data_IF_160883950275
#
_entry.id   IF_160883950275
#
_cell.length_a   1.000
_cell.length_b   1.000
_cell.length_c   1.000
_cell.angle_alpha   90.00
_cell.angle_beta   90.00
_cell.angle_gamma   90.00
#
_symmetry.space_group_name_H-M   'P 1'
#
loop_
_entity.id
_entity.type
_entity.pdbx_description
1 polymer ?
#
# COMPACT_ATOMS: atom_id res chain seq x y z
N UNK A 1 -4.33 -27.01 -10.16
CA UNK A 1 -3.12 -26.25 -10.02
C UNK A 1 -2.67 -25.03 -11.01
N UNK A 2 -2.54 -24.24 -10.97
CA UNK A 2 -1.93 -23.24 -12.19
C UNK A 2 -0.46 -22.58 -11.45
N UNK A 3 0.90 -22.65 -12.37
CA UNK A 3 1.86 -21.88 -11.66
C UNK A 3 2.44 -20.78 -12.51
N UNK A 4 2.91 -19.59 -11.85
CA UNK A 4 3.16 -18.24 -12.65
C UNK A 4 4.60 -17.86 -11.44
N UNK A 5 5.18 -17.05 -12.47
CA UNK A 5 6.11 -16.40 -11.59
C UNK A 5 5.76 -14.72 -11.80
N UNK A 6 6.06 -14.05 -10.70
CA UNK A 6 5.70 -12.22 -10.33
C UNK A 6 7.18 -11.90 -9.74
N UNK A 7 7.48 -10.76 -10.91
CA UNK A 7 9.19 -10.29 -10.24
C UNK A 7 9.99 -11.20 -9.45
N UNK A 8 10.03 -12.39 -9.97
CA UNK A 8 10.93 -13.30 -9.02
C UNK A 8 10.33 -14.15 -8.09
N UNK A 9 9.02 -14.03 -7.74
CA UNK A 9 7.90 -14.46 -6.65
C UNK A 9 7.32 -15.80 -7.74
N UNK A 10 8.05 -17.28 -6.92
CA UNK A 10 6.84 -18.27 -7.97
C UNK A 10 5.75 -18.75 -7.31
N UNK A 11 4.21 -18.55 -7.43
CA UNK A 11 3.52 -18.62 -7.26
C UNK A 11 2.63 -20.07 -7.76
N UNK A 12 1.92 -20.89 -6.81
CA UNK A 12 1.14 -21.84 -7.30
C UNK A 12 -0.31 -21.42 -6.89
N UNK A 13 -1.25 -21.32 -7.82
CA UNK A 13 -2.41 -20.87 -7.67
C UNK A 13 -3.30 -22.51 -7.26
N UNK A 14 -4.17 -22.91 -6.99
CA UNK A 14 -5.04 -24.20 -6.11
C UNK A 14 -6.29 -23.61 -5.41
N UNK A 15 -7.24 -24.72 -5.71
CA UNK A 15 -8.32 -24.72 -5.20
C UNK A 15 -8.40 -25.00 -3.75
N UNK A 16 -9.20 -25.42 -2.82
CA UNK A 16 -9.74 -25.09 -1.45
C UNK A 16 -8.92 -26.86 -1.32
N UNK A 17 -9.74 -27.80 -1.83
CA UNK A 17 -9.20 -28.93 -1.83
C UNK A 17 -8.30 -29.31 -2.18
N UNK A 18 -7.72 -29.36 -2.90
CA UNK A 18 -6.11 -29.17 -3.70
C UNK A 18 -4.79 -28.44 -1.82
N UNK A 19 -5.55 -27.37 -1.93
CA UNK A 19 -4.84 -26.94 -0.53
C UNK A 19 -5.01 -28.11 0.84
N UNK A 20 -6.14 -28.58 1.30
CA UNK A 20 -6.58 -28.76 2.29
C UNK A 20 -5.93 -30.62 2.45
N UNK A 21 -5.46 -30.71 1.14
CA UNK A 21 -5.41 -32.54 1.04
C UNK A 21 -4.20 -32.85 0.94
N UNK A 22 -2.64 -31.96 0.90
CA UNK A 22 -1.28 -32.19 0.29
C UNK A 22 -1.01 -31.46 1.63
N UNK A 23 -0.01 -32.07 2.02
CA UNK A 23 1.62 -31.84 2.61
C UNK A 23 2.45 -30.72 1.90
N UNK A 24 2.57 -29.85 1.82
CA UNK A 24 2.89 -28.71 0.69
C UNK A 24 4.43 -28.46 1.18
N UNK A 25 4.52 -28.66 2.51
CA UNK A 25 6.17 -28.39 2.56
C UNK A 25 7.02 -30.21 2.14
N UNK A 26 6.46 -31.14 2.18
CA UNK A 26 7.10 -32.43 1.20
C UNK A 26 7.24 -32.31 -0.24
N UNK A 27 5.84 -31.61 -0.47
CA UNK A 27 5.87 -30.96 -1.92
C UNK A 27 6.98 -29.95 -2.27
N UNK A 28 6.99 -29.04 -1.82
CA UNK A 28 8.39 -27.89 -2.25
C UNK A 28 9.48 -28.71 -1.82
N UNK A 29 9.66 -29.29 -0.98
CA UNK A 29 10.77 -30.47 -1.28
C UNK A 29 11.23 -31.67 -1.93
N UNK A 30 10.41 -31.54 -2.96
CA UNK A 30 10.55 -33.38 -3.87
C UNK A 30 11.21 -32.52 -4.94
N UNK A 31 11.76 -31.77 -5.62
CA UNK A 31 12.66 -31.13 -6.56
C UNK A 31 11.45 -30.33 -7.70
N UNK A 32 12.54 -29.85 -8.75
CA UNK A 32 11.95 -28.77 -9.53
C UNK A 32 11.36 -27.45 -8.89
N UNK A 33 11.63 -25.90 -9.27
CA UNK A 33 11.81 -24.80 -8.66
C UNK A 33 10.44 -25.02 -7.29
N UNK A 34 10.66 -25.11 -6.08
CA UNK A 34 9.01 -25.14 -5.27
C UNK A 34 9.04 -23.64 -5.79
N UNK A 35 7.01 -23.59 -5.64
CA UNK A 35 6.48 -22.24 -5.46
C UNK A 35 6.98 -21.74 -4.18
N UNK A 36 7.07 -20.40 -3.58
CA UNK A 36 7.53 -19.70 -2.93
C UNK A 36 6.56 -18.99 -1.98
N UNK A 37 5.27 -19.40 -2.86
CA UNK A 37 3.61 -19.02 -1.99
C UNK A 37 2.62 -20.28 -2.66
N UNK A 38 1.88 -21.08 -1.66
CA UNK A 38 0.84 -21.62 -2.41
C UNK A 38 -0.64 -20.59 -2.29
N UNK A 39 -1.31 -20.39 -3.54
CA UNK A 39 -2.35 -19.23 -2.66
C UNK A 39 -3.60 -20.01 -3.45
N UNK A 40 -4.83 -20.22 -2.68
CA UNK A 40 -6.32 -19.78 -2.99
C UNK A 40 -6.86 -18.63 -3.17
N UNK A 41 -7.29 -18.68 -4.28
CA UNK A 41 -8.15 -17.02 -4.74
C UNK A 41 -9.58 -17.57 -4.62
N UNK A 42 -10.11 -16.12 -3.78
CA UNK A 42 -11.56 -15.96 -3.15
C UNK A 42 -11.96 -17.41 -2.30
N UNK A 43 -11.27 -17.65 -1.43
CA UNK A 43 -11.88 -18.71 -0.98
C UNK A 43 -13.03 -18.38 0.35
N UNK A 44 -14.02 -18.76 -0.22
CA UNK A 44 -15.27 -18.86 0.10
C UNK A 44 -15.03 -18.28 2.30
N UNK A 45 -15.80 -17.63 2.37
CA UNK A 45 -15.60 -17.25 4.25
C UNK A 45 -15.60 -18.69 5.21
N UNK A 46 -16.58 -19.91 4.85
CA UNK A 46 -16.78 -20.94 5.39
C UNK A 46 -15.54 -21.92 5.22
N UNK A 47 -14.45 -21.55 4.17
CA UNK A 47 -13.45 -22.75 4.70
C UNK A 47 -12.52 -22.12 5.61
N UNK A 48 -12.36 -20.74 5.65
CA UNK A 48 -11.06 -19.76 5.93
C UNK A 48 -10.66 -20.51 7.40
N UNK A 49 -11.48 -21.08 8.36
CA UNK A 49 -10.87 -21.94 9.39
C UNK A 49 -9.97 -23.02 9.26
N UNK A 50 -10.41 -23.95 8.44
CA UNK A 50 -9.97 -24.82 7.71
C UNK A 50 -8.80 -24.28 7.07
N UNK A 51 -8.62 -23.60 5.89
CA UNK A 51 -7.37 -23.14 6.18
C UNK A 51 -6.32 -22.56 6.27
N UNK A 52 -6.65 -21.82 7.78
CA UNK A 52 -5.81 -21.17 8.24
C UNK A 52 -5.54 -22.04 9.31
N UNK A 53 -5.95 -23.33 9.62
CA UNK A 53 -5.66 -24.91 10.48
C UNK A 53 -4.31 -25.78 9.71
N UNK A 54 -4.68 -25.27 8.20
CA UNK A 54 -3.51 -25.88 7.16
C UNK A 54 -2.30 -25.02 7.23
N UNK A 55 -2.29 -23.95 8.18
CA UNK A 55 -1.19 -22.74 8.10
C UNK A 55 -1.36 -21.96 6.84
N UNK A 56 -2.39 -21.80 6.02
CA UNK A 56 -3.03 -20.34 4.98
C UNK A 56 -3.10 -19.54 5.95
N UNK A 57 -2.74 -18.36 5.49
CA UNK A 57 -3.00 -16.81 6.20
C UNK A 57 -4.04 -16.16 5.24
N UNK A 58 -5.23 -15.98 5.40
CA UNK A 58 -6.37 -15.38 4.87
C UNK A 58 -6.26 -13.95 4.65
N UNK A 59 -6.91 -13.56 3.79
CA UNK A 59 -6.00 -12.22 3.30
C UNK A 59 -6.81 -11.22 2.36
N UNK A 60 -6.89 -10.11 2.50
CA UNK A 60 -6.88 -9.40 1.11
C UNK A 60 -6.10 -9.31 0.35
N UNK A 61 -6.45 -9.70 -0.96
CA UNK A 61 -4.83 -9.41 -2.06
C UNK A 61 -4.42 -8.38 -2.09
N UNK A 62 -5.32 -7.46 -1.87
CA UNK A 62 -4.99 -5.64 -1.97
C UNK A 62 -5.45 -4.90 -1.08
N UNK A 63 -5.18 -3.84 -0.38
CA UNK A 63 -5.78 -2.72 0.15
C UNK A 63 -5.04 -1.23 -0.72
N UNK A 64 -6.42 -0.93 0.10
CA UNK A 64 -6.99 0.72 -0.47
C UNK A 64 -6.40 1.48 1.45
N UNK A 65 -5.28 2.71 0.85
CA UNK A 65 -4.64 3.55 2.29
C UNK A 65 -5.62 4.50 2.38
N UNK A 66 -6.87 4.52 3.13
CA UNK A 66 -7.67 5.75 3.58
C UNK A 66 -7.42 6.84 4.17
N UNK A 67 -7.69 7.67 4.82
CA UNK A 67 -7.98 8.61 5.77
C UNK A 67 -9.17 9.91 5.39
N UNK A 68 -9.45 10.24 6.38
CA UNK A 68 -10.53 11.03 6.63
C UNK A 68 -9.89 12.54 6.38
N UNK A 69 -10.48 13.51 5.83
CA UNK A 69 -9.55 14.41 5.72
C UNK A 69 -9.87 15.64 6.94
N UNK A 70 -10.75 15.36 7.66
CA UNK A 70 -11.40 16.55 8.59
C UNK A 70 -11.39 17.93 8.19
N UNK A 71 -11.94 18.44 9.18
CA UNK A 71 -11.97 19.77 8.95
C UNK A 71 -11.22 20.90 8.29
N UNK A 72 -9.68 20.93 8.91
CA UNK A 72 -8.76 21.53 8.89
C UNK A 72 -7.31 20.21 8.64
N UNK A 73 -6.27 21.21 8.49
CA UNK A 73 -4.68 20.38 8.51
C UNK A 73 -4.94 20.46 10.23
N UNK A 74 -4.81 21.18 10.88
CA UNK A 74 -4.76 21.03 12.30
C UNK A 74 -5.39 20.24 13.12
N UNK A 75 -6.56 20.06 12.55
CA UNK A 75 -7.69 18.96 12.51
C UNK A 75 -7.04 17.92 12.72
N UNK A 76 -6.76 17.49 11.35
CA UNK A 76 -5.82 16.44 11.22
C UNK A 76 -4.83 15.89 11.45
N UNK A 77 -3.58 17.21 11.77
CA UNK A 77 -2.34 16.86 12.20
C UNK A 77 -2.57 15.91 13.88
N UNK A 78 -3.45 16.69 14.58
CA UNK A 78 -4.13 16.32 16.13
C UNK A 78 -4.12 15.41 16.46
N UNK A 79 -4.65 14.48 15.06
CA UNK A 79 -4.93 12.85 15.16
C UNK A 79 -3.42 12.07 14.98
N UNK A 80 -2.61 12.65 14.30
CA UNK A 80 -1.42 12.09 14.47
C UNK A 80 -0.24 11.91 15.76
N UNK A 81 0.39 10.91 15.38
CA UNK A 81 1.14 10.59 16.60
C UNK A 81 2.21 12.29 16.96
N UNK A 82 2.81 12.31 17.87
CA UNK A 82 3.51 13.64 18.06
C UNK A 82 4.70 13.60 17.53
N UNK A 83 5.46 12.60 17.06
CA UNK A 83 6.46 12.10 15.87
C UNK A 83 6.13 12.86 14.28
N UNK A 84 4.86 12.25 14.74
CA UNK A 84 4.40 12.12 12.57
C UNK A 84 4.22 13.75 12.09
N UNK A 85 3.59 14.60 13.57
CA UNK A 85 3.16 15.66 13.62
C UNK A 85 4.90 16.81 13.35
N UNK A 86 5.61 16.14 13.86
CA UNK A 86 6.98 16.38 14.24
C UNK A 86 7.42 16.72 12.38
N UNK A 87 7.44 15.21 12.15
CA UNK A 87 7.98 15.18 10.59
C UNK A 87 7.39 15.93 9.32
N UNK A 88 5.85 16.08 9.54
CA UNK A 88 5.11 17.09 9.11
C UNK A 88 5.68 18.42 8.55
N UNK A 89 5.48 18.89 10.13
CA UNK A 89 6.03 20.26 10.37
C UNK A 89 7.46 20.49 9.73
N UNK A 90 8.56 19.47 9.62
CA UNK A 90 9.73 19.97 9.28
C UNK A 90 9.79 19.80 8.38
N UNK A 91 9.18 19.13 7.11
CA UNK A 91 8.64 19.34 5.72
C UNK A 91 8.68 20.42 5.21
N UNK A 92 7.31 20.84 6.26
CA UNK A 92 6.77 22.54 5.67
C UNK A 92 8.04 23.43 5.88
N UNK A 93 9.04 23.53 6.92
CA UNK A 93 9.71 24.21 7.70
C UNK A 93 10.86 24.07 6.52
N UNK A 94 11.35 22.77 5.89
CA UNK A 94 12.15 22.31 4.66
C UNK A 94 11.76 23.13 3.59
N UNK A 95 10.91 23.49 3.37
CA UNK A 95 10.18 23.89 1.95
C UNK A 95 10.25 25.41 1.84
N UNK A 96 9.87 26.04 3.24
CA UNK A 96 10.41 27.63 3.21
C UNK A 96 11.80 27.62 3.46
N UNK A 97 12.50 27.26 4.00
CA UNK A 97 13.74 27.56 4.21
C UNK A 97 14.34 27.34 2.95
N UNK A 98 14.40 26.22 1.58
CA UNK A 98 14.69 26.43 0.27
C UNK A 98 13.90 26.82 -0.58
N UNK A 99 12.82 28.15 -0.09
CA UNK A 99 12.22 28.63 -1.20
C UNK A 99 11.02 27.82 -1.67
N UNK A 100 10.51 26.65 -1.72
CA UNK A 100 10.06 25.41 -2.45
C UNK A 100 8.50 25.91 -2.27
N UNK A 101 7.91 25.79 -3.49
CA UNK A 101 6.64 26.28 -3.38
C UNK A 101 5.65 24.85 -4.05
N UNK A 102 4.55 24.43 -3.23
CA UNK A 102 3.46 23.85 -3.78
C UNK A 102 2.65 24.10 -4.59
N UNK A 103 2.33 24.46 -5.90
CA UNK A 103 1.46 24.40 -6.41
C UNK A 103 0.47 23.76 -6.78
N UNK A 104 -0.77 24.02 -7.25
CA UNK A 104 -2.36 22.78 -6.89
C UNK A 104 -2.55 23.26 -8.20
N UNK A 105 -2.84 22.39 -9.17
CA UNK A 105 -3.15 22.29 -10.68
C UNK A 105 -4.75 21.04 -10.71
N UNK A 106 -5.67 21.48 -11.24
CA UNK A 106 -6.80 21.08 -11.68
C UNK A 106 -6.56 20.46 -12.48
N UNK A 107 -6.39 19.15 -13.71
CA UNK A 107 -6.63 19.50 -15.03
C UNK A 107 -5.07 19.99 -14.95
N UNK A 108 -4.46 19.11 -14.60
CA UNK A 108 -2.48 19.58 -14.95
C UNK A 108 -2.64 19.33 -16.40
N UNK A 109 -1.62 20.46 -17.05
CA UNK A 109 -1.74 20.98 -17.95
C UNK A 109 -0.04 19.59 -18.52
N UNK A 110 -0.30 19.44 -19.92
CA UNK A 110 1.18 18.67 -20.51
C UNK A 110 2.14 18.79 -19.83
N UNK A 111 2.44 20.29 -19.64
CA UNK A 111 3.70 20.77 -19.91
C UNK A 111 4.19 20.26 -18.22
N UNK A 112 3.07 20.78 -17.28
CA UNK A 112 3.46 20.22 -15.87
C UNK A 112 3.68 18.43 -16.06
N UNK A 113 2.47 18.19 -16.10
CA UNK A 113 2.25 16.71 -16.39
C UNK A 113 3.89 15.73 -16.74
N UNK A 114 4.61 16.24 -17.86
CA UNK A 114 5.71 15.87 -18.52
C UNK A 114 6.83 15.99 -17.89
N UNK A 115 7.32 17.24 -17.13
CA UNK A 115 8.25 17.60 -15.81
C UNK A 115 8.31 16.69 -14.33
N UNK A 116 6.51 16.56 -14.09
CA UNK A 116 6.29 15.51 -13.04
C UNK A 116 6.92 13.82 -13.55
N UNK A 117 6.44 13.82 -15.31
CA UNK A 117 6.73 12.33 -15.18
C UNK A 117 8.14 12.09 -15.56
N UNK A 118 9.48 12.99 -15.63
CA UNK A 118 10.59 13.42 -15.97
C UNK A 118 11.05 12.56 -15.06
N UNK A 119 10.70 13.69 -13.51
CA UNK A 119 11.61 13.33 -12.56
C UNK A 119 10.75 11.61 -11.82
N UNK A 120 9.60 11.48 -11.88
CA UNK A 120 8.90 10.03 -11.54
C UNK A 120 9.79 8.53 -12.34
N UNK A 121 10.24 8.88 -13.68
CA UNK A 121 10.78 7.90 -14.31
C UNK A 121 12.31 7.93 -13.73
N UNK A 122 12.90 9.05 -13.39
CA UNK A 122 14.29 8.86 -12.60
C UNK A 122 14.11 8.16 -11.36
N UNK A 123 12.99 8.16 -10.81
CA UNK A 123 13.01 7.96 -9.22
C UNK A 123 12.56 6.04 -9.34
N UNK A 124 11.96 6.07 -10.64
CA UNK A 124 11.31 4.40 -10.54
C UNK A 124 12.11 3.66 -11.51
N UNK A 125 13.11 4.21 -12.06
CA UNK A 125 14.78 3.08 -12.91
C UNK A 125 15.46 3.01 -11.86
N UNK A 126 15.52 3.57 -11.08
CA UNK A 126 16.17 3.20 -9.63
C UNK A 126 15.76 2.47 -8.72
N UNK A 127 14.18 1.97 -8.96
CA UNK A 127 13.66 0.72 -8.00
C UNK A 127 13.90 -0.69 -8.87
N UNK A 128 14.72 -1.66 -7.90
CA UNK A 128 14.97 -2.93 -8.41
C UNK A 128 13.54 -3.29 -9.55
N UNK A 129 12.37 -2.99 -9.02
CA UNK A 129 10.83 -3.96 -9.91
C UNK A 129 10.16 -2.73 -10.22
N UNK A 130 10.92 -1.55 -10.61
CA UNK A 130 10.48 -0.08 -10.81
C UNK A 130 9.50 -0.06 -12.19
N UNK A 131 8.13 -0.18 -12.16
CA UNK A 131 7.57 0.09 -13.51
C UNK A 131 6.84 1.29 -13.59
N UNK A 132 7.14 1.98 -14.42
CA UNK A 132 6.65 3.65 -15.12
C UNK A 132 5.23 3.50 -15.15
N UNK A 133 4.20 3.05 -14.65
CA UNK A 133 2.94 2.92 -14.87
C UNK A 133 2.43 4.77 -15.34
N UNK A 134 2.36 5.49 -14.41
CA UNK A 134 2.27 7.28 -14.53
C UNK A 134 2.99 7.41 -16.01
N UNK A 135 4.10 7.21 -16.66
CA UNK A 135 4.36 7.54 -18.28
C UNK A 135 3.74 6.49 -19.11
N UNK A 136 3.43 5.11 -18.80
CA UNK A 136 2.13 4.01 -20.08
C UNK A 136 0.84 5.11 -20.10
N UNK A 137 0.62 5.41 -18.56
CA UNK A 137 -1.15 6.14 -18.39
C UNK A 137 -0.97 7.80 -18.62
N UNK A 138 -0.17 8.37 -20.02
CA UNK A 138 0.04 9.52 -19.60
C UNK A 138 -1.01 9.79 -20.74
N UNK A 139 -1.10 9.53 -21.64
CA UNK A 139 -2.60 9.87 -22.89
C UNK A 139 -3.84 9.51 -22.00
N UNK A 140 -4.37 8.58 -21.25
CA UNK A 140 -5.33 8.58 -20.20
C UNK A 140 -5.36 9.76 -19.74
N UNK A 141 -4.51 9.74 -18.54
CA UNK A 141 -4.61 11.00 -18.02
C UNK A 141 -4.81 12.22 -18.53
N UNK A 142 -3.89 12.86 -19.49
CA UNK A 142 -4.37 13.99 -20.25
C UNK A 142 -5.62 13.59 -20.63
N UNK A 143 -6.55 12.71 -21.41
CA UNK A 143 -7.68 13.06 -21.81
C UNK A 143 -8.74 13.00 -20.56
N UNK A 144 -8.15 12.45 -19.60
CA UNK A 144 -9.27 12.37 -18.62
C UNK A 144 -8.83 13.59 -17.31
N UNK A 145 -8.13 14.88 -17.94
CA UNK A 145 -7.73 15.62 -17.21
C UNK A 145 -8.29 15.89 -16.32
N UNK A 146 -9.35 16.56 -16.31
CA UNK A 146 -10.21 17.11 -15.31
C UNK A 146 -10.87 16.72 -14.42
N UNK A 147 -10.64 14.93 -14.27
CA UNK A 147 -10.48 14.00 -13.43
C UNK A 147 -9.21 13.83 -12.40
N UNK A 148 -8.40 14.51 -12.82
CA UNK A 148 -7.09 14.61 -11.58
C UNK A 148 -6.65 15.84 -11.35
N UNK A 149 -6.10 15.89 -10.34
CA UNK A 149 -4.98 16.89 -9.83
C UNK A 149 -3.93 16.49 -9.68
N UNK A 150 -2.71 17.63 -10.07
CA UNK A 150 -1.74 17.85 -9.74
C UNK A 150 -1.12 18.72 -8.16
N UNK A 151 -0.40 18.08 -7.46
CA UNK A 151 0.31 18.24 -6.13
C UNK A 151 1.76 18.53 -6.78
N UNK A 152 2.13 19.76 -7.05
CA UNK A 152 3.72 19.71 -7.37
C UNK A 152 4.45 20.96 -6.64
N UNK A 153 5.93 20.61 -6.39
CA UNK A 153 6.38 21.58 -5.48
C UNK A 153 7.44 21.79 -6.53
N UNK A 154 7.72 23.43 -6.77
CA UNK A 154 8.58 23.66 -7.25
C UNK A 154 9.95 24.81 -6.63
N UNK A 155 11.14 24.38 -6.73
CA UNK A 155 12.26 24.87 -6.60
C UNK A 155 12.76 25.93 -7.58
N UNK A 156 12.27 27.40 -7.76
CA UNK A 156 12.69 28.04 -8.74
C UNK A 156 11.34 27.71 -9.81
N UNK A 157 11.81 27.53 -11.02
CA UNK A 157 11.23 26.91 -11.97
C UNK A 157 11.31 25.81 -12.34
N UNK A 158 11.89 24.35 -11.46
CA UNK A 158 12.40 23.33 -11.03
C UNK A 158 11.40 22.89 -10.59
N UNK A 159 10.48 21.39 -11.21
CA UNK A 159 9.89 20.51 -10.42
C UNK A 159 10.83 19.89 -9.20
N UNK A 160 10.69 19.88 -8.48
CA UNK A 160 11.59 19.05 -7.30
C UNK A 160 10.58 17.52 -6.43
N UNK A 161 9.21 17.88 -6.34
CA UNK A 161 8.74 17.06 -5.92
C UNK A 161 6.75 16.86 -6.26
N UNK A 162 5.97 15.89 -5.94
CA UNK A 162 4.96 16.56 -6.28
C UNK A 162 4.09 14.91 -6.10
N UNK A 163 2.41 14.91 -6.25
CA UNK A 163 1.99 13.65 -6.27
C UNK A 163 0.81 13.84 -7.35
N UNK A 164 0.32 13.26 -7.98
CA UNK A 164 -0.45 13.11 -9.37
C UNK A 164 -1.86 12.50 -8.74
N UNK A 165 -3.09 12.79 -8.29
CA UNK A 165 -4.28 12.22 -7.76
C UNK A 165 -5.35 12.42 -9.03
N UNK A 166 -6.13 11.53 -8.29
CA UNK A 166 -7.76 11.41 -9.06
C UNK A 166 -8.90 11.73 -8.31
N UNK A 167 -9.37 12.22 -9.19
CA UNK A 167 -10.73 12.95 -7.98
C UNK A 167 -12.08 11.28 -8.39
N UNK A 168 -12.20 10.68 -7.01
CA UNK A 168 -13.02 9.75 -6.89
C UNK A 168 -14.73 10.23 -6.43
N UNK A 169 -15.13 10.97 -7.31
CA UNK A 169 -16.30 11.62 -6.53
C UNK A 169 -17.27 10.78 -6.13
N UNK A 170 -17.49 9.70 -7.31
CA UNK A 170 -18.33 8.58 -6.57
C UNK A 170 -18.43 7.92 -5.32
N UNK A 171 -17.08 8.22 -4.91
CA UNK A 171 -16.47 7.83 -3.46
C UNK A 171 -16.11 8.85 -2.27
N UNK A 172 -16.36 10.21 -2.44
CA UNK A 172 -15.83 11.43 -2.27
C UNK A 172 -14.55 11.13 -1.59
N UNK A 173 -13.80 10.66 -2.45
CA UNK A 173 -12.15 10.43 -2.07
C UNK A 173 -11.05 11.16 -3.16
N UNK A 174 -9.88 11.56 -2.80
CA UNK A 174 -9.25 12.26 -3.42
C UNK A 174 -7.86 11.29 -3.42
N UNK A 175 -7.39 10.12 -4.53
CA UNK A 175 -6.81 9.01 -5.10
C UNK A 175 -5.70 9.01 -5.20
N UNK A 176 -4.77 9.81 -4.16
CA UNK A 176 -3.28 9.28 -4.71
C UNK A 176 -3.05 8.49 -5.63
N UNK A 177 -2.75 8.48 -7.07
CA UNK A 177 -2.18 7.31 -8.05
C UNK A 177 -0.99 7.48 -8.23
N UNK A 178 -0.05 9.06 -8.14
CA UNK A 178 1.50 8.28 -8.39
C UNK A 178 2.41 9.66 -7.42
N UNK A 179 3.41 9.16 -7.08
CA UNK A 179 4.17 10.56 -5.86
C UNK A 179 5.40 9.83 -6.87
N UNK A 180 6.97 11.17 -7.11
CA UNK A 180 7.57 11.15 -6.99
C UNK A 180 8.19 12.32 -6.49
N UNK A 181 9.70 12.11 -6.04
CA UNK A 181 10.62 13.37 -5.50
C UNK A 181 11.88 12.94 -5.97
N UNK A 182 12.55 13.87 -5.51
CA UNK A 182 13.95 14.41 -6.31
C UNK A 182 14.72 13.62 -4.64
N UNK A 183 15.72 12.85 -5.04
CA UNK A 183 16.05 12.30 -3.35
C UNK A 183 16.92 13.48 -2.68
N UNK A 184 17.10 14.69 -2.31
CA UNK A 184 17.51 15.84 -1.63
C UNK A 184 15.74 16.24 -1.02
N UNK A 185 14.52 16.23 -1.87
CA UNK A 185 13.74 16.66 -1.66
C UNK A 185 12.87 15.26 -0.44
N UNK A 186 13.18 14.22 -0.25
CA UNK A 186 12.82 12.92 -0.33
C UNK A 186 13.23 13.10 1.84
N UNK A 187 14.68 13.17 1.51
CA UNK A 187 15.56 13.60 3.13
C UNK A 187 14.88 14.79 3.56
N UNK A 188 14.56 15.45 2.95
CA UNK A 188 13.89 16.75 3.64
C UNK A 188 12.73 16.55 4.09
N UNK A 189 11.79 15.41 3.90
CA UNK A 189 10.39 15.04 4.34
C UNK A 189 9.08 16.19 2.87
N UNK A 190 9.54 16.17 2.15
CA UNK A 190 8.68 17.19 1.38
C UNK A 190 7.56 16.53 0.90
N UNK A 191 7.48 15.70 1.00
CA UNK A 191 6.37 14.47 0.57
C UNK A 191 5.41 14.42 1.47
N UNK A 192 5.61 14.88 2.60
CA UNK A 192 4.67 14.68 3.77
C UNK A 192 4.12 16.49 3.66
N UNK A 193 4.58 17.46 3.08
CA UNK A 193 4.08 18.38 3.28
C UNK A 193 2.98 18.38 1.70
N UNK A 194 3.84 17.93 0.85
CA UNK A 194 3.15 17.51 -0.40
C UNK A 194 1.61 17.05 -0.14
N UNK A 195 1.26 16.22 0.56
CA UNK A 195 0.57 15.79 0.99
C UNK A 195 -0.43 16.35 1.83
N UNK A 196 -0.43 17.11 2.48
CA UNK A 196 -1.20 17.99 3.27
C UNK A 196 -1.84 19.36 2.52
N UNK A 197 -1.15 19.54 1.42
CA UNK A 197 -1.38 20.58 0.56
C UNK A 197 -2.65 19.44 -0.85
N UNK A 198 -2.19 18.23 -0.65
CA UNK A 198 -3.72 17.52 -1.20
C UNK A 198 -4.36 17.31 -0.63
N UNK A 199 -4.53 17.24 0.76
CA UNK A 199 -5.72 17.38 1.67
C UNK A 199 -6.43 18.48 1.94
N UNK A 200 -5.53 19.63 1.45
CA UNK A 200 -6.57 20.76 1.33
C UNK A 200 -6.89 20.70 0.02
N UNK A 201 -6.41 20.40 -1.00
CA UNK A 201 -7.21 19.89 -2.45
C UNK A 201 -8.44 19.23 -2.30
N UNK A 202 -7.94 18.19 -1.58
CA UNK A 202 -9.49 17.46 -1.44
C UNK A 202 -10.91 17.86 -0.98
N UNK A 203 -10.15 18.77 0.44
CA UNK A 203 -11.58 19.75 1.14
C UNK A 203 -12.09 20.59 0.58
N UNK A 204 -11.06 21.14 -0.93
CA UNK A 204 -11.86 22.19 -1.44
C UNK A 204 -12.86 22.00 -2.53
N UNK A 205 -12.30 20.45 -2.79
CA UNK A 205 -13.24 20.07 -3.83
C UNK A 205 -14.63 19.07 -3.10
N UNK A 206 -14.53 19.62 -1.75
CA UNK A 206 -15.97 18.90 -0.98
C UNK A 206 -15.65 17.41 -0.83
N UNK A 207 -14.51 17.06 -0.80
CA UNK A 207 -14.68 15.51 -0.55
C UNK A 207 -14.67 15.18 0.79
N UNK A 208 -14.26 14.08 1.12
CA UNK A 208 -14.54 14.13 2.94
C UNK A 208 -12.97 13.13 3.41
N UNK A 209 -12.88 12.14 1.88
CA UNK A 209 -11.22 11.32 2.19
C UNK A 209 -10.42 11.34 1.17
N UNK A 210 -8.91 11.40 1.71
CA UNK A 210 -7.98 11.01 1.38
C UNK A 210 -7.56 9.78 0.99
N UNK A 211 -6.83 9.10 -0.37
CA UNK A 211 -6.47 7.85 -0.32
C UNK A 211 -5.04 7.95 -1.12
N UNK A 212 -3.91 7.02 -0.12
CA UNK A 212 -2.89 7.01 -1.08
C UNK A 212 -2.41 5.15 -1.78
N UNK A 213 -3.71 5.32 -2.43
CA UNK A 213 -3.89 4.15 -3.20
C UNK A 213 -3.93 3.17 -2.89
N UNK A 214 -3.73 2.08 -3.64
CA UNK A 214 -3.80 0.46 -3.51
C UNK A 214 -2.71 -0.42 -3.23
N UNK A 215 -2.25 -0.80 -2.56
CA UNK A 215 -1.33 -1.55 -2.03
C UNK A 215 -1.41 -3.28 -2.06
N UNK A 216 -0.54 -3.88 -2.88
CA UNK A 216 -0.43 -5.30 -1.91
C UNK A 216 -0.69 -5.62 -1.08
N UNK A 217 -1.59 -6.67 -0.05
CA UNK A 217 -0.95 -6.57 0.98
C UNK A 217 -0.20 -7.05 1.64
N UNK A 218 1.36 -8.30 0.62
CA UNK A 218 2.46 -8.83 1.08
C UNK A 218 3.22 -7.80 0.90
N UNK A 219 4.13 -7.24 1.92
CA UNK A 219 5.32 -6.09 1.62
C UNK A 219 6.71 -7.12 2.14
N UNK A 220 7.23 -6.75 1.22
CA UNK A 220 8.59 -6.96 1.54
C UNK A 220 8.52 -7.51 -0.50
N UNK A 221 8.09 -7.93 -1.24
CA UNK A 221 8.02 -8.67 -2.62
C UNK A 221 8.21 -7.26 -3.62
N UNK A 222 7.09 -6.82 -4.08
CA UNK A 222 6.65 -5.74 -4.85
C UNK A 222 6.77 -3.96 -4.07
N UNK A 223 6.11 -4.12 -2.79
CA UNK A 223 6.02 -3.21 -2.45
C UNK A 223 7.05 -2.99 -0.83
N UNK A 224 7.84 -2.44 -0.80
CA UNK A 224 8.96 -2.25 0.57
C UNK A 224 8.10 -2.22 1.80
N UNK A 225 8.21 -2.91 2.83
CA UNK A 225 8.33 -3.00 3.86
C UNK A 225 7.83 -1.80 4.69
N UNK A 226 9.14 -1.03 4.32
CA UNK A 226 8.91 0.59 5.19
C UNK A 226 7.61 1.22 4.62
N UNK A 227 7.23 0.72 3.81
CA UNK A 227 5.83 1.61 2.86
C UNK A 227 4.61 1.67 3.75
N UNK A 228 4.61 0.35 4.35
CA UNK A 228 3.39 0.02 5.21
C UNK A 228 3.52 1.35 6.75
N UNK A 229 4.77 0.95 7.37
CA UNK A 229 4.86 1.87 8.45
C UNK A 229 4.67 3.42 7.94
N UNK A 230 5.32 3.71 6.87
CA UNK A 230 5.03 5.40 6.40
C UNK A 230 3.30 5.73 6.22
N UNK A 231 2.98 5.18 5.53
CA UNK A 231 1.31 5.20 5.51
C UNK A 231 0.82 5.17 7.00
N UNK A 232 0.79 3.90 7.64
CA UNK A 232 -0.18 3.33 8.57
C UNK A 232 0.47 4.94 9.67
N UNK A 233 1.55 5.33 9.53
CA UNK A 233 2.09 6.44 10.90
C UNK A 233 1.45 8.02 10.17
N UNK A 234 1.07 7.91 9.28
CA UNK A 234 0.66 9.14 8.23
C UNK A 234 -0.85 9.19 8.43
N UNK A 235 -1.44 8.59 9.43
CA UNK A 235 -3.15 8.39 9.75
C UNK A 235 -4.04 7.86 8.70
N UNK A 236 -2.84 6.67 7.53
CA UNK A 236 -3.77 6.00 6.83
C UNK A 236 -4.23 4.34 7.32
N UNK A 237 -5.90 4.50 7.19
CA UNK A 237 -5.74 2.97 7.55
C UNK A 237 -6.66 2.33 6.41
N UNK A 238 -5.41 1.26 6.22
CA UNK A 238 -5.93 0.10 5.13
C UNK A 238 -7.35 -0.36 5.29
N UNK A 239 -8.16 0.11 3.63
CA UNK A 239 -9.46 -0.81 3.30
C UNK A 239 -9.14 -2.19 2.54
N UNK A 240 -9.73 -2.94 2.43
CA UNK A 240 -9.45 -4.18 0.92
C UNK A 240 -10.19 -3.17 0.34
N UNK A 241 -9.17 -3.29 -1.06
CA UNK A 241 -9.53 -2.70 -2.30
C UNK A 241 -10.84 -3.27 -3.13
N UNK A 242 -11.21 -4.66 -2.95
CA UNK A 242 -12.58 -5.31 -3.39
C UNK A 242 -13.83 -4.45 -2.84
N UNK A 243 -13.47 -3.60 -1.86
CA UNK A 243 -14.63 -3.32 -0.85
C UNK A 243 -15.19 -1.94 -1.35
N UNK A 244 -14.20 -1.14 -2.19
CA UNK A 244 -14.13 0.31 -2.83
C UNK A 244 -14.28 -0.43 -4.47
N UNK A 245 -13.70 -0.84 -5.12
CA UNK A 245 -13.44 -1.19 -6.58
C UNK A 245 -13.33 -2.57 -6.67
N UNK A 246 -14.47 -3.51 -6.97
CA UNK A 246 -14.82 -4.76 -7.14
C UNK A 246 -13.84 -5.39 -7.65
N UNK A 247 -13.23 -4.71 -8.78
CA UNK A 247 -12.24 -4.84 -10.21
C UNK A 247 -10.64 -5.44 -9.36
N UNK A 248 -10.97 -4.61 -8.48
CA UNK A 248 -9.09 -4.57 -7.76
C UNK A 248 -9.59 -5.70 -6.33
N UNK A 249 -8.75 -6.86 -6.81
CA UNK A 249 -8.23 -7.64 -5.90
C UNK A 249 -9.51 -8.66 -5.44
N UNK A 250 -9.06 -9.20 -4.09
CA UNK A 250 -10.10 -10.43 -3.63
C UNK A 250 -10.05 -10.34 -2.54
N UNK A 251 -10.40 -11.44 -1.75
CA UNK A 251 -9.80 -12.31 -1.04
C UNK A 251 -8.92 -13.25 -1.23
N UNK A 252 -7.10 -13.29 -1.00
CA UNK A 252 -6.83 -14.75 -0.86
C UNK A 252 -6.43 -15.11 0.46
N UNK A 253 -6.03 -16.73 -0.14
CA UNK A 253 -5.03 -17.16 1.84
C UNK A 253 -3.97 -17.85 0.79
N UNK A 254 -3.06 -17.32 1.68
CA UNK A 254 -1.66 -17.35 1.18
C UNK A 254 -0.76 -18.71 2.60
N UNK A 255 -0.23 -19.72 1.71
CA UNK A 255 0.99 -20.46 2.15
C UNK A 255 2.39 -19.94 1.79
N UNK A 256 3.16 -19.58 2.90
CA UNK A 256 4.51 -19.09 2.69
C UNK A 256 5.50 -20.13 2.82
N UNK A 257 5.75 -20.70 1.79
CA UNK A 257 6.99 -21.68 1.45
C UNK A 257 8.56 -21.13 1.71
N UNK A 258 8.23 -19.71 1.28
CA UNK A 258 9.80 -19.47 1.78
C UNK A 258 10.01 -18.19 1.51
N UNK A 259 11.27 -17.34 1.97
CA UNK A 259 11.24 -16.42 2.13
C UNK A 259 12.44 -15.65 0.72
N UNK A 260 12.70 -16.98 0.01
CA UNK A 260 13.38 -16.37 -1.12
C UNK A 260 13.77 -15.15 -2.00
N UNK A 261 12.45 -15.00 -2.14
CA UNK A 261 11.86 -13.71 -3.25
C UNK A 261 11.11 -12.61 -2.20
N UNK A 262 11.63 -12.98 -1.35
CA UNK A 262 10.98 -12.04 0.34
C UNK A 262 12.04 -11.12 1.04
N UNK A 263 11.99 -9.59 1.10
CA UNK A 263 12.57 -9.16 2.19
C UNK A 263 12.56 -9.67 3.75
N UNK A 264 13.60 -9.56 4.24
CA UNK A 264 13.80 -10.29 5.80
C UNK A 264 13.89 -9.03 6.76
N UNK A 265 12.87 -8.64 7.48
CA UNK A 265 11.50 -9.32 7.56
C UNK A 265 10.62 -8.79 6.32
N UNK A 266 9.37 -9.46 5.87
CA UNK A 266 8.37 -9.00 5.29
C UNK A 266 7.32 -9.41 6.04
N UNK A 267 6.43 -8.52 5.80
CA UNK A 267 5.07 -7.77 6.14
C UNK A 267 3.96 -8.34 5.34
N UNK A 268 2.57 -9.06 6.12
CA UNK A 268 1.45 -9.57 5.44
C UNK A 268 0.28 -9.04 6.63
N UNK A 269 -0.63 -8.29 5.40
CA UNK A 269 -1.55 -7.60 6.25
C UNK A 269 -2.88 -8.73 6.19
N UNK A 270 -3.40 -9.55 7.05
CA UNK A 270 -4.50 -10.45 7.00
C UNK A 270 -5.40 -10.10 7.74
N UNK A 271 -6.88 -10.56 7.45
CA UNK A 271 -7.83 -10.57 8.39
C UNK A 271 -7.77 -11.13 10.06
N UNK A 272 -8.18 -10.55 10.35
CA UNK A 272 -7.97 -10.64 11.88
C UNK A 272 -9.07 -12.28 12.82
N UNK A 273 -9.74 -12.30 11.81
CA UNK A 273 -10.93 -13.36 12.58
C UNK A 273 -11.63 -14.22 11.53
N UNK A 274 -11.89 -15.67 11.34
CA UNK A 274 -12.40 -15.92 10.57
C UNK A 274 -13.81 -15.71 10.05
N UNK A 275 -14.81 -14.51 10.76
CA UNK A 275 -15.95 -14.08 9.94
C UNK A 275 -15.43 -13.52 8.39
N UNK A 276 -16.09 -13.11 7.78
CA UNK A 276 -16.13 -12.38 6.08
C UNK A 276 -16.37 -11.25 6.98
N UNK A 277 -15.62 -10.17 6.10
CA UNK A 277 -16.12 -8.71 6.13
C UNK A 277 -17.36 -8.75 5.97
N UNK A 278 -18.46 -7.62 6.49
CA UNK A 278 -19.54 -7.53 5.97
C UNK A 278 -19.30 -6.63 4.92
N UNK A 279 -20.31 -6.83 3.84
CA UNK A 279 -20.80 -5.86 2.90
C UNK A 279 -21.37 -4.04 3.87
N UNK A 280 -20.43 -3.07 3.15
CA UNK A 280 -20.84 -1.84 4.07
C UNK A 280 -22.27 -1.50 3.55
N UNK A 281 -22.99 -0.91 4.45
CA UNK A 281 -24.30 -0.59 3.78
C UNK A 281 -24.40 0.88 3.32
N UNK A 282 -24.92 1.13 2.59
CA UNK A 282 -24.67 2.37 1.37
C UNK A 282 -24.59 3.82 2.64
N UNK A 283 -25.20 3.77 3.93
CA UNK A 283 -25.24 4.86 4.61
C UNK A 283 -24.64 4.75 5.71
N UNK A 284 -23.86 3.67 6.23
CA UNK A 284 -23.15 3.36 7.43
C UNK A 284 -21.49 3.84 7.31
N UNK A 285 -21.01 4.01 8.22
CA UNK A 285 -19.35 4.08 7.95
C UNK A 285 -19.17 2.87 7.64
N UNK A 286 -18.37 2.46 6.97
CA UNK A 286 -17.52 1.53 5.98
C UNK A 286 -16.90 0.94 7.17
N UNK A 287 -17.61 -0.72 7.60
CA UNK A 287 -16.98 -1.11 8.89
C UNK A 287 -15.94 -1.66 7.90
N UNK A 288 -14.54 -1.38 8.51
CA UNK A 288 -13.51 -1.85 8.28
C UNK A 288 -13.48 -3.15 8.50
N UNK A 289 -12.99 -4.01 8.48
CA UNK A 289 -12.77 -5.79 8.49
C UNK A 289 -11.64 -5.22 9.80
N UNK A 290 -11.41 -6.35 10.93
CA UNK A 290 -10.54 -6.35 11.71
C UNK A 290 -9.36 -6.98 10.91
N UNK A 291 -8.36 -6.13 10.70
CA UNK A 291 -6.19 -6.46 10.46
C UNK A 291 -5.88 -6.86 11.41
N UNK A 292 -4.82 -8.02 11.03
CA UNK A 292 -3.86 -8.27 12.05
C UNK A 292 -2.41 -8.06 10.98
N UNK A 293 -1.61 -7.98 11.28
CA UNK A 293 -0.20 -8.26 10.60
C UNK A 293 0.73 -9.01 11.02
N UNK A 294 0.96 -10.05 10.08
CA UNK A 294 1.91 -11.03 10.37
C UNK A 294 3.19 -10.92 9.81
N UNK A 295 4.47 -10.89 10.74
CA UNK A 295 6.01 -10.46 10.39
C UNK A 295 6.40 -11.98 9.96
N UNK A 296 6.42 -11.88 8.65
CA UNK A 296 7.50 -13.43 7.95
C UNK A 296 8.86 -13.12 8.26
N UNK A 297 9.62 -14.17 8.52
CA UNK A 297 10.68 -13.46 8.85
C UNK A 297 11.93 -15.19 8.38
N UNK A 298 12.91 -15.12 8.05
CA UNK A 298 13.64 -16.55 8.42
C UNK A 298 14.75 -16.58 9.40
N UNK A 299 14.70 -15.68 10.10
CA UNK A 299 15.50 -15.98 11.48
C UNK A 299 14.85 -16.88 12.47
N UNK A 300 15.49 -17.44 13.14
CA UNK A 300 14.66 -17.85 14.05
C UNK A 300 14.58 -17.34 15.63
N UNK A 301 13.99 -17.68 16.55
CA UNK A 301 13.83 -17.27 17.47
C UNK A 301 14.76 -16.48 18.31
N UNK A 302 16.20 -16.82 18.32
CA UNK A 302 17.30 -16.28 18.79
C UNK A 302 17.39 -14.90 18.32
N UNK A 303 16.99 -14.24 17.02
CA UNK A 303 17.04 -12.85 17.61
C UNK A 303 15.62 -12.58 16.55
N UNK A 304 14.46 -12.93 17.05
CA UNK A 304 13.02 -11.89 16.45
C UNK A 304 13.44 -10.71 16.40
N UNK A 305 12.30 -10.43 14.69
CA UNK A 305 12.43 -8.55 14.50
C UNK A 305 11.69 -7.86 15.27
N UNK A 306 11.89 -6.53 15.54
CA UNK A 306 11.10 -5.58 16.61
C UNK A 306 10.02 -5.57 15.95
N UNK A 307 9.23 -6.15 15.89
CA UNK A 307 7.58 -5.36 15.83
C UNK A 307 7.25 -4.35 16.39
N UNK A 308 7.72 -3.49 17.26
CA UNK A 308 7.17 -2.42 17.90
C UNK A 308 7.19 -1.27 17.02
N UNK A 309 7.99 -1.02 15.85
CA UNK A 309 7.99 -0.27 14.72
C UNK A 309 6.76 -0.86 13.93
N UNK A 310 6.12 -1.68 13.83
CA UNK A 310 4.82 -2.06 13.34
C UNK A 310 3.50 -1.89 13.63
N UNK A 311 3.64 -1.35 14.79
CA UNK A 311 1.90 -1.56 15.27
C UNK A 311 1.34 -0.48 14.94
N UNK A 312 0.33 -0.48 14.76
CA UNK A 312 -1.00 0.93 14.23
C UNK A 312 -2.62 0.18 15.25
N UNK A 313 -2.72 1.20 15.12
CA UNK A 313 -3.97 1.64 16.01
C UNK A 313 -5.12 0.82 15.47
N UNK A 314 -5.36 0.62 14.12
CA UNK A 314 -6.13 -0.05 13.74
C UNK A 314 -6.18 -1.70 13.41
N UNK A 315 -4.89 -2.74 13.58
CA UNK A 315 -4.55 -3.35 13.69
C UNK A 315 -5.18 -4.02 15.23
N UNK A 316 -5.15 -5.30 15.17
CA UNK A 316 -6.33 -6.20 16.12
C UNK A 316 -4.87 -6.82 17.12
N UNK A 317 -3.84 -7.20 16.52
CA UNK A 317 -2.49 -8.03 16.95
C UNK A 317 -1.79 -7.58 15.56
N UNK A 318 -0.31 -8.46 16.08
CA UNK A 318 0.95 -8.49 15.63
C UNK A 318 1.56 -9.81 15.76
N UNK A 319 1.50 -10.29 14.42
CA UNK A 319 1.71 -12.09 14.87
C UNK A 319 3.14 -11.80 14.46
N UNK A 320 3.72 -12.79 14.98
CA UNK A 320 5.51 -13.47 14.12
C UNK A 320 5.27 -14.98 13.47
N UNK A 321 5.76 -15.04 12.01
CA UNK A 321 5.85 -16.28 11.93
C UNK A 321 7.23 -16.52 10.89
N UNK A 322 7.96 -17.66 11.75
CA UNK A 322 9.05 -18.18 11.26
C UNK A 322 8.88 -19.28 9.73
N UNK A 323 9.73 -18.58 8.41
CA UNK A 323 9.34 -19.31 7.68
C UNK A 323 10.30 -20.21 7.14
N UNK A 324 10.52 -21.37 7.56
CA UNK A 324 11.03 -22.59 7.05
C UNK A 324 12.56 -21.94 6.03
N UNK A 325 14.05 -21.97 6.45
CA UNK A 325 14.96 -21.68 5.52
C UNK A 325 14.65 -23.39 5.04
N UNK A 326 15.20 -23.65 3.43
CA UNK A 326 15.65 -25.03 3.36
C UNK A 326 16.51 -25.39 3.76
N UNK A 327 17.33 -26.64 4.41
CA UNK A 327 18.74 -26.71 4.39
C UNK A 327 19.19 -26.85 3.50
#
# INVERSE_FOLDING_TARGET
MKRWEHEGLRIASVDVGEALDRNWWEWAWQGEPPADVIRVENPAPEVWPALEEAGFITKPGWVNWQAELRDSEDAFLAALSGSERRNIRLGRRFAAEHGIKAVVERGPSATSLEAFLEMYDAQITAMRNGIPYARRQQKDILRDRDCYVGVFAYHNARMVGGCLCQIRADQAMLQLRFAAAEPSARGGRLQRAVYMDAFQAARDLGLSRMSLGNDPTLYGHIADPGLFGFKSRLGFVPVPSHLIDPDIGGTEADLILSMNALADPSLLLAYAHTQPPQTPRPDGPTTRPPLRLVVLTARTDEHPPDIARHRAGFLTRVDIRTVPSRP
#
